data_IF_559936231533
#
_entry.id   IF_559936231533
#
_cell.length_a   1.000
_cell.length_b   1.000
_cell.length_c   1.000
_cell.angle_alpha   90.00
_cell.angle_beta   90.00
_cell.angle_gamma   90.00
#
_symmetry.space_group_name_H-M   'P 1'
#
loop_
_entity.id
_entity.type
_entity.pdbx_description
1 polymer ?
#
# COMPACT_ATOMS: atom_id res chain seq x y z
N UNK A 1 -6.49 -4.90 21.69
CA UNK A 1 -6.51 -3.55 22.74
C UNK A 1 -4.68 -3.49 22.28
N UNK A 2 -4.03 -3.99 21.59
CA UNK A 2 -2.22 -3.99 21.57
C UNK A 2 -1.70 -3.98 20.48
N UNK A 3 -2.47 -3.22 19.42
CA UNK A 3 -1.84 -2.92 18.04
C UNK A 3 -1.55 -1.58 17.91
N UNK A 4 -1.28 -0.53 18.63
CA UNK A 4 -0.83 0.75 18.84
C UNK A 4 0.53 0.37 18.13
N UNK A 5 1.56 0.03 19.01
CA UNK A 5 3.21 0.21 18.30
C UNK A 5 2.75 -0.15 16.93
N UNK A 6 2.35 -1.50 16.67
CA UNK A 6 2.47 -2.24 15.32
C UNK A 6 1.82 -0.96 14.13
N UNK A 7 0.66 -0.64 14.82
CA UNK A 7 -0.27 0.05 13.45
C UNK A 7 0.48 1.80 13.47
N UNK A 8 1.57 2.02 14.35
CA UNK A 8 2.22 3.20 14.62
C UNK A 8 3.64 3.05 13.26
N UNK A 9 4.28 1.92 13.72
CA UNK A 9 5.18 1.22 13.27
C UNK A 9 4.86 1.11 11.26
N UNK A 10 3.64 0.81 11.01
CA UNK A 10 3.47 0.64 9.89
C UNK A 10 3.03 1.96 9.15
N UNK A 11 2.21 2.72 10.09
CA UNK A 11 2.16 4.03 9.80
C UNK A 11 3.13 5.25 9.51
N UNK A 12 4.57 4.63 10.13
CA UNK A 12 5.62 5.33 9.60
C UNK A 12 6.33 4.72 8.49
N UNK A 13 5.81 3.50 8.23
CA UNK A 13 6.66 2.96 7.19
C UNK A 13 5.70 4.00 5.65
N UNK A 14 4.58 4.22 5.45
CA UNK A 14 3.94 4.66 4.41
C UNK A 14 4.44 6.04 4.42
N UNK A 15 4.87 6.97 5.42
CA UNK A 15 5.57 8.07 5.17
C UNK A 15 7.20 7.85 5.05
N UNK A 16 7.70 6.57 4.81
CA UNK A 16 9.11 6.47 4.33
C UNK A 16 8.74 6.60 3.20
N UNK A 17 7.76 5.48 2.79
CA UNK A 17 7.69 5.43 1.14
C UNK A 17 7.42 6.52 0.69
N UNK A 18 6.16 7.78 0.96
CA UNK A 18 6.37 9.06 0.65
C UNK A 18 7.50 9.88 0.52
N UNK A 19 8.21 9.62 1.40
CA UNK A 19 9.60 10.65 1.43
C UNK A 19 10.91 9.93 -0.05
N UNK A 20 11.02 9.25 0.18
CA UNK A 20 11.92 8.37 -0.57
C UNK A 20 10.90 7.91 -2.16
N UNK A 21 9.66 8.20 -2.54
CA UNK A 21 9.55 8.63 -3.38
C UNK A 21 9.73 10.16 -4.17
N UNK A 22 9.61 11.03 -3.19
CA UNK A 22 9.81 12.48 -3.63
C UNK A 22 11.52 12.52 -3.74
N UNK A 23 12.51 11.92 -3.11
CA UNK A 23 13.50 12.33 -2.94
C UNK A 23 14.71 11.08 -4.10
N UNK A 24 13.55 10.05 -4.73
CA UNK A 24 14.46 9.10 -5.53
C UNK A 24 13.69 9.62 -6.75
N UNK A 25 12.26 10.11 -6.94
CA UNK A 25 11.79 9.61 -8.18
C UNK A 25 12.86 9.97 -9.97
N UNK A 26 13.51 11.38 -9.38
CA UNK A 26 14.25 11.71 -10.55
C UNK A 26 15.85 11.13 -10.48
N UNK A 27 16.29 9.97 -9.70
CA UNK A 27 17.20 9.33 -9.88
C UNK A 27 16.67 7.72 -10.28
N UNK A 28 15.42 7.88 -10.26
CA UNK A 28 14.79 6.22 -11.20
C UNK A 28 14.21 5.46 -10.36
N UNK A 29 14.44 6.11 -8.38
CA UNK A 29 14.03 5.17 -7.56
C UNK A 29 12.29 5.40 -7.10
N UNK A 30 12.10 4.32 -7.13
CA UNK A 30 10.64 3.80 -6.84
C UNK A 30 10.46 3.36 -5.68
N UNK A 31 9.35 3.63 -5.02
CA UNK A 31 8.83 2.92 -3.61
C UNK A 31 7.51 2.72 -3.62
N UNK A 32 7.53 1.75 -2.68
CA UNK A 32 5.59 1.14 -2.76
C UNK A 32 5.47 0.87 -1.30
N UNK A 33 4.34 1.29 -0.90
CA UNK A 33 3.47 0.31 0.42
C UNK A 33 3.07 -0.83 -0.06
N UNK A 34 2.98 -2.10 -0.35
CA UNK A 34 2.50 -3.04 -0.49
C UNK A 34 1.83 -3.76 0.88
N UNK A 35 0.87 -3.85 0.94
CA UNK A 35 0.03 -4.64 1.77
C UNK A 35 -0.74 -6.01 1.47
N UNK A 36 0.33 -7.01 1.94
CA UNK A 36 0.27 -8.46 1.11
C UNK A 36 -1.39 -8.96 1.67
N UNK A 37 -2.04 -8.02 2.27
CA UNK A 37 -3.72 -8.63 3.04
C UNK A 37 -3.50 -9.38 3.96
N UNK A 38 -4.00 -10.90 4.02
CA UNK A 38 -4.46 -11.87 5.10
C UNK A 38 -3.67 -13.09 4.69
N UNK A 39 -2.12 -13.22 4.60
CA UNK A 39 -1.81 -14.14 3.92
C UNK A 39 -1.99 -15.62 5.32
N UNK A 40 -2.81 -16.93 4.48
CA UNK A 40 -2.25 -17.75 5.90
C UNK A 40 -1.09 -17.97 6.44
N UNK A 41 -0.99 -17.98 7.64
CA UNK A 41 0.43 -18.14 7.94
C UNK A 41 0.65 -18.45 9.99
N UNK A 42 1.34 -19.47 9.87
CA UNK A 42 1.37 -19.47 11.16
C UNK A 42 1.04 -18.62 12.69
N UNK A 43 1.79 -17.11 12.04
CA UNK A 43 1.38 -16.17 12.81
C UNK A 43 -0.01 -15.43 12.80
N UNK A 44 -0.50 -15.50 11.10
CA UNK A 44 -1.96 -14.70 11.27
C UNK A 44 -2.95 -16.05 12.13
N UNK A 45 -2.21 -17.53 11.85
CA UNK A 45 -3.84 -18.12 12.64
C UNK A 45 -3.58 -18.31 13.93
N UNK A 46 -2.29 -17.95 14.22
CA UNK A 46 -2.44 -17.70 15.88
C UNK A 46 -2.71 -16.25 16.33
N UNK A 47 -3.52 -15.11 15.53
CA UNK A 47 -3.92 -14.30 16.03
C UNK A 47 -5.70 -14.17 16.50
N UNK A 48 -6.08 -13.69 17.52
CA UNK A 48 -7.14 -13.76 17.72
C UNK A 48 -8.11 -13.05 16.66
N UNK A 49 -7.83 -12.08 16.18
CA UNK A 49 -8.72 -11.23 15.08
C UNK A 49 -8.94 -11.69 13.78
N UNK A 50 -8.23 -13.31 13.40
CA UNK A 50 -8.48 -14.29 12.58
C UNK A 50 -8.69 -15.18 12.67
N UNK A 51 -9.71 -15.62 14.00
CA UNK A 51 -10.48 -16.84 14.09
C UNK A 51 -11.69 -17.17 13.52
N UNK A 52 -11.93 -18.12 12.85
CA UNK A 52 -12.98 -18.64 11.97
C UNK A 52 -12.81 -17.51 10.74
N UNK A 53 -11.54 -17.05 10.48
CA UNK A 53 -11.59 -16.40 9.08
C UNK A 53 -11.47 -17.76 8.21
N UNK A 54 -12.07 -17.45 7.10
CA UNK A 54 -12.19 -18.36 5.81
C UNK A 54 -11.97 -17.56 4.46
N UNK A 55 -11.64 -16.63 4.28
CA UNK A 55 -11.01 -15.99 3.22
C UNK A 55 -9.66 -15.35 3.57
N UNK A 56 -8.60 -15.59 2.75
CA UNK A 56 -6.97 -15.63 3.03
C UNK A 56 -6.77 -14.79 1.62
N UNK A 57 -5.60 -13.93 1.68
CA UNK A 57 -4.93 -13.80 0.14
C UNK A 57 -4.09 -14.73 -0.57
N UNK A 58 -4.05 -15.10 -1.68
CA UNK A 58 -3.03 -16.22 -1.81
C UNK A 58 -1.65 -15.42 -1.73
N UNK A 59 -0.64 -16.27 -1.55
CA UNK A 59 0.67 -15.91 -1.30
C UNK A 59 0.74 -15.52 -3.34
N UNK A 60 0.29 -16.11 -4.17
CA UNK A 60 0.68 -15.84 -5.73
C UNK A 60 -0.20 -14.37 -5.88
N UNK A 61 -0.89 -13.96 -5.39
CA UNK A 61 -1.42 -12.69 -5.38
C UNK A 61 -0.30 -11.57 -5.03
N UNK A 62 0.29 -11.88 -3.82
CA UNK A 62 1.17 -10.85 -3.51
C UNK A 62 2.36 -10.95 -4.44
N UNK A 63 2.96 -11.57 -4.63
CA UNK A 63 3.88 -12.26 -5.69
C UNK A 63 3.91 -11.86 -7.19
N UNK A 64 2.90 -11.82 -7.06
CA UNK A 64 2.36 -11.31 -8.75
C UNK A 64 2.21 -9.24 -8.65
N UNK A 65 1.89 -8.98 -7.46
CA UNK A 65 2.11 -7.79 -7.63
C UNK A 65 3.52 -7.21 -7.33
N UNK A 66 4.20 -7.61 -6.40
CA UNK A 66 5.57 -7.75 -6.32
C UNK A 66 6.65 -7.32 -7.40
N UNK A 67 6.53 -8.24 -8.85
CA UNK A 67 6.78 -8.57 -9.79
C UNK A 67 6.40 -7.27 -10.68
N UNK A 68 5.25 -7.04 -10.51
CA UNK A 68 4.48 -5.93 -11.19
C UNK A 68 5.03 -4.82 -11.17
N UNK A 69 5.39 -4.47 -9.85
CA UNK A 69 6.09 -3.38 -9.26
C UNK A 69 7.45 -3.13 -9.59
N UNK A 70 8.54 -4.47 -9.28
CA UNK A 70 9.42 -4.20 -9.82
C UNK A 70 9.77 -4.27 -11.11
N UNK A 71 8.79 -4.68 -11.77
CA UNK A 71 9.00 -4.61 -13.48
C UNK A 71 9.29 -2.98 -13.86
N UNK A 72 8.55 -2.10 -13.62
CA UNK A 72 8.22 -0.54 -13.38
C UNK A 72 7.09 -0.57 -14.33
N UNK A 73 6.17 -1.13 -14.50
CA UNK A 73 4.98 -0.85 -15.29
C UNK A 73 3.81 -0.63 -14.49
N UNK A 74 4.16 -0.41 -13.10
CA UNK A 74 3.34 0.41 -11.98
C UNK A 74 4.12 1.44 -11.84
N UNK A 75 5.23 1.96 -11.62
CA UNK A 75 5.90 3.77 -11.48
C UNK A 75 4.84 4.30 -10.98
N UNK A 76 3.54 4.80 -11.96
CA UNK A 76 2.90 5.77 -11.55
C UNK A 76 1.76 5.73 -10.00
N UNK A 77 2.65 4.26 -9.93
CA UNK A 77 1.88 3.88 -8.07
C UNK A 77 3.00 4.40 -7.49
N UNK A 78 4.29 4.20 -7.62
CA UNK A 78 5.17 5.38 -6.65
C UNK A 78 4.92 6.09 -5.42
N UNK A 79 5.55 6.10 -4.57
CA UNK A 79 5.14 6.90 -3.20
C UNK A 79 3.76 6.40 -2.59
N UNK A 80 2.89 5.49 -3.13
CA UNK A 80 1.85 5.13 -3.09
C UNK A 80 1.34 3.72 -1.91
N UNK A 81 0.12 3.27 -1.30
CA UNK A 81 -0.08 2.43 -1.33
C UNK A 81 -1.09 1.34 -2.14
N UNK A 82 -0.83 0.00 -2.07
CA UNK A 82 -1.38 -0.87 -2.91
C UNK A 82 -1.22 -1.98 -2.35
N UNK A 83 -2.24 -2.93 -2.54
CA UNK A 83 -3.25 -4.41 -1.40
C UNK A 83 -3.02 -5.47 -2.42
N UNK A 84 -2.65 -6.40 -2.11
CA UNK A 84 -2.82 -7.44 -2.45
C UNK A 84 -4.00 -8.46 -2.54
N UNK A 85 -4.71 -9.12 -2.67
CA UNK A 85 -6.20 -9.71 -3.04
C UNK A 85 -7.28 -8.25 -3.20
N UNK A 86 -7.06 -7.37 -3.23
CA UNK A 86 -8.08 -6.25 -3.56
C UNK A 86 -7.50 -5.41 -5.07
N UNK A 87 -6.24 -5.22 -5.42
CA UNK A 87 -5.29 -4.68 -6.17
C UNK A 87 -5.28 -5.72 -7.47
N UNK A 88 -5.36 -5.99 -8.43
CA UNK A 88 -5.08 -6.52 -9.14
C UNK A 88 -3.84 -5.98 -9.87
N UNK A 89 -3.13 -6.66 -11.03
CA UNK A 89 -1.89 -5.83 -11.80
C UNK A 89 -2.89 -5.32 -13.01
N UNK A 90 -4.02 -5.60 -13.41
CA UNK A 90 -4.75 -4.72 -14.60
C UNK A 90 -5.64 -3.36 -14.10
N UNK A 91 -6.25 -4.14 -12.69
CA UNK A 91 -6.99 -2.49 -12.06
C UNK A 91 -5.94 -1.62 -12.21
N UNK A 92 -4.80 -1.96 -11.20
CA UNK A 92 -3.81 -0.71 -11.16
C UNK A 92 -2.87 -0.15 -12.52
N UNK A 93 -2.82 -1.26 -13.52
CA UNK A 93 -2.55 -0.15 -15.17
C UNK A 93 -3.69 0.62 -15.33
N UNK A 94 -5.11 0.44 -15.36
CA UNK A 94 -6.21 0.80 -15.82
C UNK A 94 -6.46 2.24 -15.06
N UNK A 95 -6.05 2.28 -13.75
CA UNK A 95 -6.12 3.65 -13.01
C UNK A 95 -5.12 4.41 -12.40
N UNK A 96 -3.55 4.26 -13.34
CA UNK A 96 -2.33 4.86 -13.80
C UNK A 96 -2.54 6.08 -14.12
N UNK A 97 -3.28 6.67 -15.42
CA UNK A 97 -3.68 7.53 -16.15
C UNK A 97 -5.03 8.66 -15.24
N UNK A 98 -5.30 8.01 -14.04
CA UNK A 98 -6.40 8.62 -13.69
C UNK A 98 -6.14 8.95 -12.32
N UNK A 99 -4.82 8.93 -11.63
CA UNK A 99 -4.37 9.25 -10.43
C UNK A 99 -4.30 10.32 -10.10
N UNK A 100 -4.99 11.13 -8.92
CA UNK A 100 -4.88 12.07 -8.34
C UNK A 100 -3.69 12.16 -7.80
N UNK A 101 -3.45 13.43 -7.18
CA UNK A 101 -1.98 14.00 -6.43
C UNK A 101 -1.95 13.19 -5.37
N UNK A 102 -3.14 12.96 -4.47
CA UNK A 102 -3.09 12.44 -2.95
C UNK A 102 -3.80 11.18 -2.99
N UNK A 103 -3.79 10.42 -4.22
CA UNK A 103 -4.28 9.00 -4.32
C UNK A 103 -3.82 8.03 -3.83
N UNK A 104 -4.58 7.36 -2.54
CA UNK A 104 -3.43 6.61 -1.69
C UNK A 104 -2.18 6.68 -0.93
N UNK A 105 -1.88 8.36 -0.96
CA UNK A 105 -0.56 9.02 0.09
C UNK A 105 -1.00 9.03 1.33
N UNK A 106 -0.13 9.26 2.52
CA UNK A 106 -0.28 9.25 3.39
C UNK A 106 -0.39 10.68 3.88
N UNK A 107 -1.53 11.45 4.25
CA UNK A 107 -2.09 13.13 4.87
C UNK A 107 -2.62 13.30 5.53
N UNK A 108 -3.36 14.29 5.23
CA UNK A 108 -4.58 15.09 5.75
C UNK A 108 -5.92 15.11 4.94
N UNK A 109 -6.34 14.70 5.71
CA UNK A 109 -7.90 14.84 5.09
C UNK A 109 -8.31 16.71 5.46
N UNK A 110 -8.59 17.15 4.12
CA UNK A 110 -9.57 18.29 4.51
C UNK A 110 -9.72 18.26 4.85
N UNK A 111 -10.52 19.28 5.97
CA UNK A 111 -12.17 19.33 7.12
C UNK A 111 -12.88 20.12 5.73
N UNK A 112 -12.63 21.24 4.73
CA UNK A 112 -13.44 21.80 3.73
C UNK A 112 -12.50 22.07 2.72
N UNK A 113 -12.97 22.07 1.38
CA UNK A 113 -12.41 22.52 -0.38
C UNK A 113 -11.23 23.35 -0.06
N UNK A 114 -11.37 24.05 0.80
CA UNK A 114 -10.29 25.48 0.82
C UNK A 114 -9.50 25.41 2.11
N UNK A 115 -9.45 24.08 2.83
CA UNK A 115 -8.19 23.91 3.90
C UNK A 115 -6.75 24.68 3.72
N UNK A 116 -6.60 25.24 4.57
CA UNK A 116 -5.00 25.49 3.92
C UNK A 116 -3.85 24.65 3.89
N UNK A 117 -4.64 23.30 4.94
CA UNK A 117 -3.45 22.28 5.02
C UNK A 117 -3.50 21.12 4.34
N UNK A 118 -4.64 21.07 3.37
CA UNK A 118 -5.03 20.59 2.48
C UNK A 118 -3.67 20.10 1.04
#
# INVERSE_FOLDING_TARGET
>A
LDASAYNVSKTALARITGSTHLAGWARGIRAFDLMPGVVRTDMTQAMHAHVGRTEWTAPEEVTDLVLALASGELDAWSGRFVRAGVDTVESLRERADTLGERDRTLGLVPYTPDDPLA
#
